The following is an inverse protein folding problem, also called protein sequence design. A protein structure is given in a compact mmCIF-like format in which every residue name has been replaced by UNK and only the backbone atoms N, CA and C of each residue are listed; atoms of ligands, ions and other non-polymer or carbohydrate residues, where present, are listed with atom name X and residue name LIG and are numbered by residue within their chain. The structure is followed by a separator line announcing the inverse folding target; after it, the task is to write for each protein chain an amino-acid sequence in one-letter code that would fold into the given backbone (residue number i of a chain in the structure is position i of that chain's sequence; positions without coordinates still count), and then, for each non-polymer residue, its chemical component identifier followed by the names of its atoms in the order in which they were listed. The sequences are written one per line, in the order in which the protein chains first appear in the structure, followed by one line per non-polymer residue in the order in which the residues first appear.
data_IF_389004106517
#
_entry.id   IF_389004106517
#
_cell.length_a   1.000
_cell.length_b   1.000
_cell.length_c   1.000
_cell.angle_alpha   90.00
_cell.angle_beta   90.00
_cell.angle_gamma   90.00
#
_symmetry.space_group_name_H-M   'P 1'
#
loop_
_entity.id
_entity.type
_entity.pdbx_description
1 polymer ?
#
# COMPACT_ATOMS: atom_id res chain seq x y z
N UNK A 1 -27.89 59.09 28.41
CA UNK A 1 -27.96 57.90 27.81
C UNK A 1 -28.52 58.22 26.45
N UNK A 2 -28.03 58.00 24.98
CA UNK A 2 -28.95 58.23 23.76
C UNK A 2 -28.20 56.54 23.13
N UNK A 3 -29.09 56.07 23.68
CA UNK A 3 -28.63 54.70 22.88
C UNK A 3 -29.22 54.77 21.42
N UNK A 4 -28.11 54.73 20.42
CA UNK A 4 -28.72 54.57 18.87
C UNK A 4 -29.56 53.02 19.21
N UNK A 5 -31.04 53.52 18.55
CA UNK A 5 -31.51 52.39 18.03
C UNK A 5 -31.84 51.57 16.72
N UNK A 6 -30.77 52.19 16.03
CA UNK A 6 -30.87 51.49 14.56
C UNK A 6 -29.20 50.78 13.97
N UNK A 7 -29.22 49.63 14.24
CA UNK A 7 -27.34 49.22 13.76
C UNK A 7 -27.77 48.69 11.93
N UNK A 8 -26.92 49.07 11.29
CA UNK A 8 -27.26 48.80 9.80
C UNK A 8 -26.38 47.63 9.87
N UNK A 9 -26.96 45.86 9.88
CA UNK A 9 -26.11 44.88 9.97
C UNK A 9 -25.85 44.81 8.52
N UNK A 10 -26.06 45.38 7.37
CA UNK A 10 -25.65 44.75 5.92
C UNK A 10 -24.11 45.53 5.53
N UNK A 11 -23.98 46.58 6.53
CA UNK A 11 -22.39 46.96 6.56
C UNK A 11 -21.16 45.64 6.88
N UNK A 12 -21.80 44.97 7.90
CA UNK A 12 -21.10 44.27 8.30
C UNK A 12 -20.18 42.66 7.88
N UNK A 13 -21.57 42.54 6.86
CA UNK A 13 -20.81 41.20 5.90
C UNK A 13 -20.34 41.34 4.69
N UNK A 14 -18.82 40.97 5.08
CA UNK A 14 -18.24 40.63 4.15
C UNK A 14 -18.47 40.32 2.79
N UNK A 15 -18.44 40.76 2.00
CA UNK A 15 -19.43 40.16 0.49
C UNK A 15 -17.73 39.11 -0.09
N UNK A 16 -17.69 38.59 -0.37
CA UNK A 16 -17.10 37.78 -1.23
C UNK A 16 -17.52 37.47 -2.34
N UNK A 17 -16.80 38.94 -3.37
CA UNK A 17 -16.91 39.13 -4.61
C UNK A 17 -16.83 38.27 -5.35
N UNK A 18 -17.27 36.98 -5.19
CA UNK A 18 -16.76 35.69 -7.02
C UNK A 18 -16.44 36.68 -8.24
N UNK A 19 -15.39 36.97 -8.64
CA UNK A 19 -15.29 37.35 -9.72
C UNK A 19 -15.81 36.41 -10.96
N UNK A 20 -16.41 36.42 -12.28
CA UNK A 20 -16.53 35.15 -12.84
C UNK A 20 -15.17 34.90 -13.69
N UNK A 21 -14.25 34.51 -13.37
CA UNK A 21 -13.19 33.96 -14.59
C UNK A 21 -13.61 33.11 -15.44
N UNK A 22 -13.48 33.28 -16.27
CA UNK A 22 -14.18 32.57 -17.89
C UNK A 22 -13.62 30.71 -17.87
N UNK A 23 -14.24 30.04 -17.48
CA UNK A 23 -14.45 28.77 -17.78
C UNK A 23 -13.92 28.47 -18.77
N UNK A 24 -13.04 27.90 -19.20
CA UNK A 24 -12.29 27.53 -20.48
C UNK A 24 -12.91 26.34 -20.25
N UNK A 25 -13.33 25.47 -20.63
CA UNK A 25 -13.85 24.47 -20.43
C UNK A 25 -12.70 23.63 -21.56
N UNK A 26 -11.90 23.20 -21.27
CA UNK A 26 -10.75 22.37 -21.48
C UNK A 26 -11.37 20.97 -20.49
N UNK A 27 -12.47 20.13 -21.57
CA UNK A 27 -12.59 18.95 -21.27
C UNK A 27 -11.85 18.22 -21.55
N UNK A 28 -10.84 17.72 -20.42
CA UNK A 28 -10.01 16.83 -19.74
C UNK A 28 -11.36 15.65 -18.98
N UNK A 29 -12.21 15.50 -20.00
CA UNK A 29 -12.60 13.94 -19.72
C UNK A 29 -11.43 13.16 -19.21
N UNK A 30 -10.85 13.17 -17.89
CA UNK A 30 -10.61 12.19 -17.13
C UNK A 30 -11.90 11.50 -17.13
N UNK A 31 -11.84 10.36 -17.73
CA UNK A 31 -12.77 9.15 -17.64
C UNK A 31 -12.24 8.67 -16.11
N UNK A 32 -13.13 9.39 -15.29
CA UNK A 32 -13.63 8.32 -14.35
C UNK A 32 -14.63 7.54 -14.85
N UNK A 33 -14.23 6.50 -15.99
CA UNK A 33 -15.12 5.39 -16.38
C UNK A 33 -14.96 4.35 -15.44
N UNK A 34 -15.61 4.07 -14.70
CA UNK A 34 -15.98 2.53 -13.67
C UNK A 34 -15.77 1.74 -15.09
N UNK A 35 -14.20 1.26 -15.63
CA UNK A 35 -14.07 -0.29 -15.98
C UNK A 35 -13.34 -1.52 -15.10
N UNK A 36 -14.46 -1.77 -14.96
CA UNK A 36 -14.08 -2.99 -13.92
C UNK A 36 -13.23 -4.36 -14.72
N UNK A 37 -11.84 -3.29 -13.94
CA UNK A 37 -10.25 -4.15 -14.42
C UNK A 37 -10.15 -4.44 -13.06
N UNK A 38 -11.19 -5.17 -12.13
CA UNK A 38 -10.72 -5.79 -10.60
C UNK A 38 -10.18 -7.01 -11.71
N UNK A 39 -9.07 -7.56 -11.06
CA UNK A 39 -8.06 -8.56 -11.21
C UNK A 39 -8.67 -9.22 -9.77
N UNK A 40 -9.08 -11.07 -10.04
CA UNK A 40 -9.19 -11.67 -9.00
C UNK A 40 -8.14 -12.55 -8.58
N UNK A 41 -7.35 -11.83 -7.55
CA UNK A 41 -6.03 -12.29 -6.81
C UNK A 41 -6.54 -13.08 -5.78
N UNK A 42 -5.75 -14.22 -6.08
CA UNK A 42 -5.74 -15.07 -4.82
C UNK A 42 -4.50 -15.00 -3.99
N UNK A 43 -4.51 -14.90 -2.61
CA UNK A 43 -3.58 -14.95 -1.26
C UNK A 43 -3.17 -15.66 -0.89
N UNK A 44 -1.87 -16.08 -0.74
CA UNK A 44 -1.24 -17.61 -0.64
C UNK A 44 -0.50 -16.87 0.73
N UNK A 45 0.22 -17.65 1.70
CA UNK A 45 1.48 -17.48 2.60
C UNK A 45 2.45 -17.87 2.35
N UNK A 46 2.62 -18.91 1.25
CA UNK A 46 3.58 -20.29 0.61
C UNK A 46 3.29 -20.62 -0.68
N UNK A 47 4.32 -20.95 -1.52
CA UNK A 47 3.85 -22.32 -2.35
C UNK A 47 3.10 -23.32 -1.84
N UNK A 48 3.46 -23.87 -0.60
CA UNK A 48 2.51 -25.07 -0.38
C UNK A 48 0.85 -24.78 -0.41
N UNK A 49 0.86 -23.83 0.19
CA UNK A 49 -0.82 -23.08 0.55
C UNK A 49 -1.60 -23.18 -1.04
N UNK A 50 -0.67 -22.64 -1.74
CA UNK A 50 -1.04 -22.34 -3.14
C UNK A 50 -1.23 -23.71 -4.09
N UNK A 51 -0.12 -24.42 -3.28
CA UNK A 51 -0.63 -26.01 -4.25
C UNK A 51 -1.43 -27.21 -4.05
N UNK A 52 -1.57 -26.89 -2.04
CA UNK A 52 -2.73 -27.30 -1.80
C UNK A 52 -4.37 -26.95 -2.19
N UNK A 53 -4.16 -25.14 -2.04
CA UNK A 53 -5.62 -24.71 -2.83
C UNK A 53 -5.52 -24.96 -4.54
N UNK A 54 -4.36 -25.32 -4.92
CA UNK A 54 -4.48 -25.65 -6.44
C UNK A 54 -3.23 -26.64 -7.15
N UNK A 55 -3.98 -28.15 -6.96
CA UNK A 55 -2.88 -28.99 -7.51
C UNK A 55 -2.71 -28.80 -9.20
N UNK A 56 -3.46 -28.45 -9.31
CA UNK A 56 -3.10 -28.64 -11.02
C UNK A 56 -1.92 -27.48 -11.25
N UNK A 57 -1.93 -25.97 -10.18
CA UNK A 57 -0.81 -25.41 -10.84
C UNK A 57 0.01 -25.23 -9.89
N UNK A 58 0.56 -26.20 -9.45
CA UNK A 58 1.89 -26.18 -8.41
C UNK A 58 3.16 -25.68 -8.93
N UNK A 59 3.16 -26.28 -9.74
CA UNK A 59 4.38 -25.66 -11.07
C UNK A 59 4.71 -23.77 -10.65
N UNK A 60 3.45 -23.47 -11.49
CA UNK A 60 3.21 -21.58 -11.35
C UNK A 60 3.51 -21.46 -9.93
N UNK A 61 2.71 -22.16 -8.56
CA UNK A 61 2.74 -22.00 -7.31
C UNK A 61 4.03 -21.54 -6.65
N UNK A 62 4.90 -21.98 -7.03
CA UNK A 62 6.56 -22.57 -6.86
C UNK A 62 7.48 -20.85 -7.54
N UNK A 63 7.04 -21.06 -8.82
CA UNK A 63 7.31 -20.11 -9.25
C UNK A 63 7.07 -18.38 -8.93
N UNK A 64 5.54 -18.75 -9.10
CA UNK A 64 5.16 -17.28 -8.12
C UNK A 64 5.94 -16.85 -6.82
N UNK A 65 5.90 -17.76 -5.99
CA UNK A 65 6.67 -17.37 -4.78
C UNK A 65 8.24 -16.68 -4.33
N UNK A 66 8.69 -17.91 -6.14
CA UNK A 66 9.83 -16.83 -5.85
C UNK A 66 10.20 -15.93 -6.39
N UNK A 67 9.37 -15.46 -7.63
CA UNK A 67 9.14 -14.30 -8.14
C UNK A 67 8.76 -13.33 -7.17
N UNK A 68 7.62 -13.32 -5.93
CA UNK A 68 7.31 -12.79 -5.02
C UNK A 68 8.75 -13.00 -4.39
N UNK A 69 9.60 -13.31 -3.50
CA UNK A 69 10.80 -13.00 -3.11
C UNK A 69 11.92 -12.38 -3.74
N UNK A 70 11.67 -12.24 -4.83
CA UNK A 70 12.67 -11.31 -5.67
C UNK A 70 12.11 -9.89 -5.61
N UNK A 71 11.06 -9.58 -6.02
CA UNK A 71 9.84 -8.45 -5.78
C UNK A 71 10.15 -7.89 -3.92
N UNK A 72 9.74 -8.72 -3.22
CA UNK A 72 10.09 -8.64 -1.67
C UNK A 72 11.55 -8.17 -1.60
N UNK A 73 12.50 -8.36 -1.98
CA UNK A 73 14.20 -8.03 -1.48
C UNK A 73 14.11 -6.52 -2.05
N UNK A 74 13.48 -5.94 -3.58
CA UNK A 74 12.98 -4.80 -3.97
C UNK A 74 12.61 -4.00 -3.21
N UNK A 75 11.40 -4.32 -3.01
CA UNK A 75 9.82 -3.26 -2.26
C UNK A 75 9.88 -3.09 -0.84
N UNK A 76 10.63 -4.35 -0.32
CA UNK A 76 10.59 -4.51 1.09
C UNK A 76 10.71 -3.20 2.09
N UNK A 77 9.72 -2.90 3.03
CA UNK A 77 10.51 -1.51 3.91
C UNK A 77 11.64 -1.88 4.32
N UNK A 78 12.84 -0.76 4.26
CA UNK A 78 14.02 -0.99 4.69
C UNK A 78 14.30 -0.63 6.04
N UNK A 79 14.68 -1.07 6.97
CA UNK A 79 15.03 -0.26 8.70
C UNK A 79 16.79 -0.34 8.94
N UNK A 80 17.41 0.98 9.71
CA UNK A 80 18.67 0.87 9.64
C UNK A 80 18.74 -0.16 10.77
N UNK A 81 18.25 -0.56 11.86
CA UNK A 81 18.51 -1.49 12.72
C UNK A 81 17.75 -2.31 13.10
N UNK A 82 17.95 -3.10 13.37
CA UNK A 82 16.88 -4.82 13.65
C UNK A 82 15.87 -4.72 14.42
N UNK A 83 16.14 -3.96 15.36
CA UNK A 83 15.63 -3.99 16.77
C UNK A 83 13.96 -3.24 16.04
N UNK A 84 14.23 -2.28 15.24
CA UNK A 84 13.36 -1.31 14.48
C UNK A 84 12.12 -2.06 13.53
N UNK A 85 12.99 -2.95 12.98
CA UNK A 85 12.36 -4.40 12.12
C UNK A 85 11.38 -5.76 13.49
N UNK A 86 11.93 -5.37 14.14
CA UNK A 86 11.61 -6.88 15.28
C UNK A 86 10.69 -6.19 15.95
N UNK A 87 10.30 -4.81 16.51
CA UNK A 87 9.75 -3.99 16.80
C UNK A 87 8.09 -3.69 15.96
N UNK A 88 8.24 -4.05 14.56
CA UNK A 88 7.49 -3.18 14.01
C UNK A 88 6.24 -5.25 13.26
N UNK A 89 7.38 -6.08 12.59
CA UNK A 89 7.24 -6.77 11.78
C UNK A 89 7.12 -8.34 13.06
N UNK A 90 7.77 -8.18 14.13
CA UNK A 90 8.17 -9.38 15.44
C UNK A 90 9.51 -9.95 14.88
N UNK A 91 10.02 -11.30 15.76
CA UNK A 91 11.01 -11.68 16.15
C UNK A 91 11.35 -12.83 14.87
N UNK A 92 11.80 -12.90 14.43
CA UNK A 92 12.40 -13.83 13.53
C UNK A 92 11.82 -13.74 11.98
N UNK A 93 10.89 -12.22 11.76
CA UNK A 93 10.32 -11.92 10.32
C UNK A 93 11.62 -10.87 10.09
N UNK A 94 12.79 -10.47 10.34
CA UNK A 94 13.33 -9.72 9.75
C UNK A 94 15.06 -10.30 9.35
N UNK A 95 15.07 -10.10 8.32
CA UNK A 95 16.44 -10.54 7.84
C UNK A 95 17.47 -9.37 7.17
N UNK A 96 18.58 -9.56 6.95
CA UNK A 96 19.76 -8.37 6.68
C UNK A 96 19.50 -8.26 5.24
N UNK A 97 19.25 -7.64 4.75
CA UNK A 97 18.43 -6.84 3.00
C UNK A 97 20.44 -7.36 2.20
N UNK A 98 20.02 -8.18 1.27
CA UNK A 98 21.38 -8.06 0.56
C UNK A 98 22.19 -6.53 0.05
N UNK A 99 22.82 -6.68 -0.43
CA UNK A 99 23.88 -5.27 -0.71
C UNK A 99 23.75 -5.23 -2.02
N UNK A 100 22.31 -4.97 -2.52
CA UNK A 100 22.30 -4.71 -3.81
C UNK A 100 21.21 -3.83 -4.88
N UNK A 101 21.80 -2.76 -4.95
CA UNK A 101 21.28 -1.82 -6.38
C UNK A 101 20.33 -1.31 -6.06
N UNK A 102 20.52 0.10 -5.72
CA UNK A 102 19.61 1.38 -5.36
C UNK A 102 20.04 2.53 -4.35
N UNK A 103 21.47 1.84 -3.69
CA UNK A 103 21.96 2.87 -3.27
C UNK A 103 23.69 3.25 -3.35
N UNK A 104 23.81 4.48 -3.73
CA UNK A 104 25.15 5.04 -4.46
C UNK A 104 25.93 4.21 -2.89
N UNK A 105 27.35 3.84 -3.43
CA UNK A 105 28.25 3.56 -2.81
C UNK A 105 29.18 4.80 -1.88
N UNK A 106 28.99 5.05 -0.73
CA UNK A 106 29.54 5.91 0.13
C UNK A 106 30.94 4.75 0.43
N UNK A 107 31.75 4.72 -0.68
CA UNK A 107 32.88 3.75 -0.77
C UNK A 107 32.91 2.47 -0.65
N UNK A 108 33.78 1.69 -1.50
CA UNK A 108 33.91 0.49 -1.87
C UNK A 108 33.81 -0.93 -1.73
N UNK A 109 33.36 -1.89 -2.40
CA UNK A 109 34.26 -2.80 -2.42
C UNK A 109 34.13 -4.07 -1.86
N UNK A 110 33.90 -5.07 -2.45
CA UNK A 110 34.19 -6.68 -2.18
C UNK A 110 33.60 -7.45 -1.53
N UNK A 111 32.37 -8.56 -2.23
CA UNK A 111 32.14 -9.35 -1.00
C UNK A 111 32.94 -10.77 -0.44
N UNK A 112 32.42 -10.32 1.03
CA UNK A 112 32.77 -11.38 1.66
C UNK A 112 32.41 -11.09 3.09
N UNK A 113 31.80 -12.40 4.20
CA UNK A 113 30.93 -12.46 5.10
C UNK A 113 32.15 -12.37 6.16
N UNK A 114 32.03 -10.85 6.78
CA UNK A 114 32.01 -10.53 7.90
C UNK A 114 31.29 -9.33 8.86
N UNK A 115 30.98 -9.09 10.30
CA UNK A 115 30.27 -8.11 10.85
C UNK A 115 30.87 -6.62 10.77
N UNK A 116 30.70 -6.19 9.36
CA UNK A 116 31.57 -5.05 9.41
C UNK A 116 30.55 -3.83 9.39
N UNK A 117 30.66 -2.56 10.06
CA UNK A 117 29.53 -1.90 10.05
C UNK A 117 29.39 -0.90 9.30
N UNK A 118 28.78 -1.46 7.54
CA UNK A 118 28.84 -0.37 6.76
C UNK A 118 27.22 -0.99 6.30
N UNK A 119 26.18 -0.09 7.18
CA UNK A 119 25.06 0.16 6.73
C UNK A 119 24.44 -0.71 6.58
N UNK A 120 24.32 -2.17 7.09
CA UNK A 120 23.04 -3.35 6.98
C UNK A 120 21.75 -2.80 7.02
N UNK A 121 21.31 -2.54 6.00
CA UNK A 121 19.85 -2.79 6.04
C UNK A 121 18.80 -3.90 6.70
N UNK A 122 18.08 -3.76 7.88
CA UNK A 122 16.89 -4.91 8.02
C UNK A 122 15.52 -4.85 7.05
N UNK A 123 15.18 -5.55 6.51
CA UNK A 123 14.09 -5.84 5.75
C UNK A 123 13.11 -6.99 6.46
N UNK A 124 11.95 -6.78 6.32
CA UNK A 124 10.35 -7.80 6.75
C UNK A 124 10.44 -9.43 5.56
N UNK A 125 10.56 -10.11 6.47
CA UNK A 125 10.38 -11.47 5.63
C UNK A 125 8.84 -11.25 4.71
N UNK A 126 8.85 -11.68 3.66
CA UNK A 126 7.46 -11.95 2.97
C UNK A 126 6.59 -12.48 3.65
N UNK A 127 5.39 -12.21 4.36
CA UNK A 127 4.65 -13.14 4.93
C UNK A 127 3.48 -14.06 4.34
N UNK A 128 3.30 -13.16 2.80
CA UNK A 128 2.38 -14.06 1.96
C UNK A 128 3.04 -13.59 0.86
N UNK A 129 1.83 -13.61 -0.45
CA UNK A 129 1.93 -13.02 -1.84
C UNK A 129 0.80 -13.02 -2.31
N UNK A 130 0.32 -11.80 -3.13
CA UNK A 130 -0.51 -12.52 -4.15
C UNK A 130 -0.39 -12.87 -5.67
N UNK A 131 -1.49 -13.69 -6.12
CA UNK A 131 -1.18 -14.25 -7.67
C UNK A 131 -2.31 -13.42 -7.93
N UNK A 132 -2.16 -13.03 -9.05
CA UNK A 132 -3.48 -12.61 -9.59
C UNK A 132 -3.20 -12.94 -10.98
N UNK A 133 -4.19 -13.41 -11.79
CA UNK A 133 -4.40 -13.70 -13.26
C UNK A 133 -4.78 -12.59 -14.21
N UNK A 134 -3.67 -11.89 -14.28
CA UNK A 134 -4.42 -10.77 -15.62
C UNK A 134 -5.48 -11.35 -16.55
N UNK A 135 -6.42 -10.64 -16.66
CA UNK A 135 -7.19 -10.95 -17.65
C UNK A 135 -7.00 -10.24 -19.23
N UNK A 136 -6.14 -11.34 -19.64
CA UNK A 136 -5.48 -10.68 -20.87
C UNK A 136 -4.01 -12.12 -21.56
N UNK A 137 -4.44 -12.97 -20.57
CA UNK A 137 -3.80 -14.69 -21.12
C UNK A 137 -2.42 -13.90 -21.21
N UNK A 138 -1.65 -14.82 -20.11
CA UNK A 138 -0.03 -14.97 -20.81
C UNK A 138 0.75 -14.97 -19.23
N UNK A 139 0.89 -14.02 -18.47
CA UNK A 139 1.52 -14.37 -17.06
C UNK A 139 0.54 -13.67 -15.87
N UNK A 140 1.26 -14.19 -14.74
CA UNK A 140 0.64 -14.60 -13.51
C UNK A 140 1.54 -13.15 -12.37
N UNK A 141 0.91 -12.13 -12.11
CA UNK A 141 1.35 -11.16 -11.72
C UNK A 141 1.34 -11.77 -10.17
N UNK A 142 2.68 -11.57 -9.82
CA UNK A 142 2.77 -11.80 -8.07
C UNK A 142 3.33 -10.55 -7.48
N UNK A 143 2.76 -10.02 -6.37
CA UNK A 143 3.01 -8.95 -5.57
C UNK A 143 3.37 -9.20 -3.87
N UNK A 144 4.38 -8.88 -3.65
CA UNK A 144 4.98 -9.47 -2.02
C UNK A 144 3.84 -8.94 -0.91
N UNK A 145 3.34 -9.74 0.06
CA UNK A 145 2.63 -9.01 1.25
C UNK A 145 3.65 -9.05 2.20
N UNK A 146 3.08 -8.03 3.19
CA UNK A 146 4.17 -8.10 4.57
C UNK A 146 2.69 -7.92 5.62
N UNK A 147 3.16 -8.80 6.68
CA UNK A 147 1.78 -8.54 7.63
C UNK A 147 3.11 -8.02 9.09
N UNK A 148 2.13 -6.92 9.44
CA UNK A 148 2.74 -6.56 10.90
C UNK A 148 2.65 -7.21 11.60
N UNK A 149 3.85 -7.43 13.10
CA UNK A 149 2.80 -7.86 14.44
C UNK A 149 2.85 -7.01 15.42
N UNK A 150 3.35 -5.80 15.10
CA UNK A 150 2.96 -4.90 16.53
C UNK A 150 1.52 -4.69 16.45
N UNK A 151 1.16 -5.21 17.76
CA UNK A 151 -0.01 -4.60 18.32
C UNK A 151 -0.65 -2.99 18.49
N UNK A 152 0.23 -2.21 18.00
CA UNK A 152 0.04 -0.75 17.33
C UNK A 152 -0.58 -0.61 16.24
N UNK A 153 0.26 -1.51 15.39
CA UNK A 153 -0.20 -0.85 13.92
C UNK A 153 -0.77 -1.85 13.31
N UNK A 154 -2.33 -1.07 12.53
CA UNK A 154 -3.22 -1.31 11.73
C UNK A 154 -3.08 -2.51 10.81
N UNK A 155 -1.83 -2.70 10.91
CA UNK A 155 -1.55 -3.98 9.59
C UNK A 155 -1.41 -5.11 10.00
N UNK A 156 -1.52 -5.34 11.84
CA UNK A 156 -1.39 -6.38 12.66
C UNK A 156 -2.40 -7.37 12.44
N UNK A 157 -1.45 -8.63 11.82
CA UNK A 157 -2.28 -9.74 11.39
C UNK A 157 -2.78 -9.68 10.46
N UNK A 158 -2.58 -8.76 9.00
CA UNK A 158 -2.86 -8.33 7.89
C UNK A 158 -1.98 -8.47 7.11
N UNK A 159 -2.76 -9.23 5.57
CA UNK A 159 -1.68 -8.67 4.47
C UNK A 159 -1.34 -7.14 4.26
N UNK A 160 -0.80 -6.98 3.63
CA UNK A 160 -0.24 -5.43 3.21
C UNK A 160 1.11 -5.52 2.52
N UNK A 161 0.55 -5.13 1.09
CA UNK A 161 1.45 -4.64 0.64
C UNK A 161 2.57 -3.91 0.69
N UNK A 162 3.97 -3.48 -0.06
CA UNK A 162 4.94 -2.42 0.68
C UNK A 162 4.34 -1.24 0.19
N UNK A 163 3.09 -0.96 -0.49
CA UNK A 163 2.82 0.28 -0.31
C UNK A 163 1.86 0.49 0.85
N UNK A 164 1.66 -0.01 1.81
CA UNK A 164 0.71 -0.09 2.67
C UNK A 164 -0.65 -0.14 2.91
N UNK A 165 -1.04 -0.93 1.95
CA UNK A 165 -2.18 -0.92 1.27
C UNK A 165 -2.69 -2.46 1.68
N UNK A 166 -3.69 -2.16 2.64
CA UNK A 166 -4.23 -3.84 3.25
C UNK A 166 -4.80 -4.65 1.99
N UNK A 167 -4.98 -6.08 2.43
CA UNK A 167 -6.22 -6.82 1.61
C UNK A 167 -6.84 -7.62 2.76
N UNK A 168 -6.63 -7.04 3.66
CA UNK A 168 -7.84 -8.21 5.05
C UNK A 168 -6.80 -9.15 5.90
N UNK A 169 -7.36 -10.13 6.40
CA UNK A 169 -6.42 -11.17 7.52
C UNK A 169 -5.53 -11.82 7.15
N UNK A 170 -4.62 -11.83 7.10
CA UNK A 170 -3.28 -12.69 7.17
C UNK A 170 -3.53 -14.38 7.15
N UNK A 171 -4.53 -14.78 6.67
CA UNK A 171 -5.55 -15.95 7.09
C UNK A 171 -4.87 -17.03 6.02
N UNK A 172 -4.53 -18.01 6.49
CA UNK A 172 -4.01 -19.09 5.49
C UNK A 172 -4.76 -19.86 4.29
N UNK A 173 -5.13 -20.04 3.63
CA UNK A 173 -5.70 -21.00 2.60
C UNK A 173 -6.32 -20.17 1.22
N UNK A 174 -5.82 -19.32 0.49
CA UNK A 174 -5.91 -19.05 -0.29
C UNK A 174 -7.52 -18.37 -1.06
N UNK A 175 -7.52 -17.02 0.11
CA UNK A 175 -8.36 -16.13 -0.17
C UNK A 175 -8.22 -15.46 -1.25
N UNK A 176 -9.39 -15.29 -2.10
CA UNK A 176 -9.54 -14.85 -3.20
C UNK A 176 -9.91 -13.24 -2.89
N UNK A 177 -9.64 -12.31 -3.65
CA UNK A 177 -10.26 -10.96 -3.61
C UNK A 177 -9.50 -10.40 -4.91
N UNK A 178 -11.08 -8.76 -5.08
CA UNK A 178 -10.71 -8.44 -6.26
C UNK A 178 -10.06 -6.94 -6.27
N UNK A 179 -9.12 -6.69 -6.79
CA UNK A 179 -8.12 -6.24 -6.73
C UNK A 179 -8.18 -4.85 -8.13
N UNK A 180 -8.05 -3.67 -7.84
CA UNK A 180 -7.56 -2.65 -9.12
C UNK A 180 -6.34 -3.72 -9.75
N UNK A 181 -6.20 -3.42 -11.23
CA UNK A 181 -4.97 -3.66 -11.74
C UNK A 181 -4.19 -2.68 -11.70
N UNK A 182 -3.97 -1.88 -10.88
CA UNK A 182 -2.69 -0.76 -10.20
C UNK A 182 -1.91 -1.89 -9.20
N UNK A 183 -3.03 -2.80 -8.69
CA UNK A 183 -2.41 -3.39 -6.86
C UNK A 183 -1.32 -4.55 -7.52
N UNK A 184 -1.85 -4.63 -8.63
CA UNK A 184 -0.82 -6.05 -9.30
C UNK A 184 0.93 -5.53 -10.35
N UNK A 185 0.83 -4.20 -10.65
CA UNK A 185 1.77 -3.87 -11.16
C UNK A 185 2.85 -3.69 -10.54
N UNK A 186 4.51 -4.23 -10.98
CA UNK A 186 5.30 -4.02 -10.23
C UNK A 186 5.97 -2.55 -9.69
N UNK A 187 5.81 -2.54 -8.56
CA UNK A 187 6.46 -1.92 -7.35
C UNK A 187 7.51 -1.01 -7.59
N UNK A 188 7.87 0.23 -7.48
CA UNK A 188 9.36 1.12 -7.80
C UNK A 188 9.76 0.31 -6.09
N UNK A 189 11.07 0.10 -6.69
CA UNK A 189 12.01 -0.16 -5.51
C UNK A 189 12.56 0.75 -4.28
N UNK A 190 12.10 0.38 -2.94
CA UNK A 190 12.07 0.88 -1.77
C UNK A 190 13.80 1.46 -1.65
N UNK A 191 13.72 2.73 -2.09
CA UNK A 191 15.49 3.84 -2.17
C UNK A 191 15.16 4.34 -0.45
N UNK A 192 14.68 4.23 0.62
CA UNK A 192 14.50 4.68 1.51
C UNK A 192 14.33 4.09 2.47
N UNK A 193 15.54 4.58 4.20
CA UNK A 193 15.39 3.61 5.20
C UNK A 193 13.71 4.08 5.88
N UNK A 194 13.04 3.71 7.01
CA UNK A 194 11.75 3.86 7.19
C UNK A 194 12.56 3.04 8.80
N UNK A 195 12.09 4.69 9.51
CA UNK A 195 11.94 4.14 11.07
C UNK A 195 11.27 3.67 11.40
N UNK A 196 11.00 2.91 13.19
CA UNK A 196 10.19 2.33 13.64
C UNK A 196 8.05 2.69 13.66
N UNK A 197 7.35 1.96 13.54
CA UNK A 197 6.23 2.45 12.87
C UNK A 197 6.16 3.16 11.58
N UNK A 198 7.01 3.28 10.29
CA UNK A 198 6.88 3.94 9.22
C UNK A 198 6.10 3.22 8.52
N UNK A 199 6.30 2.06 8.53
CA UNK A 199 5.42 0.97 7.86
C UNK A 199 4.10 0.88 8.63
N UNK A 200 3.43 1.13 9.63
CA UNK A 200 2.27 0.98 10.06
C UNK A 200 1.74 2.55 10.02
N UNK A 201 1.92 3.45 10.08
CA UNK A 201 1.82 5.11 9.83
C UNK A 201 1.67 4.46 7.81
N UNK A 202 2.26 3.99 7.25
CA UNK A 202 1.65 3.91 5.87
C UNK A 202 0.53 3.36 5.29
N UNK A 203 -0.01 2.18 6.33
CA UNK A 203 -0.93 1.55 6.15
C UNK A 203 -2.18 2.54 7.14
N UNK A 204 -1.92 3.19 7.68
CA UNK A 204 -2.75 3.99 8.70
C UNK A 204 -2.95 5.38 7.53
N UNK A 205 -2.09 6.12 7.22
CA UNK A 205 -3.09 6.63 5.57
C UNK A 205 -3.24 6.28 4.58
N UNK A 206 -3.21 4.82 4.49
CA UNK A 206 -3.60 4.73 3.06
C UNK A 206 -4.90 3.92 3.37
N UNK A 207 -5.22 3.51 4.61
CA UNK A 207 -6.64 3.09 5.14
C UNK A 207 -7.44 3.99 5.22
N UNK A 208 -7.21 5.27 5.98
CA UNK A 208 -7.83 6.76 6.00
C UNK A 208 -7.82 7.29 4.67
N UNK A 209 -7.03 7.44 3.74
CA UNK A 209 -7.92 7.67 1.79
C UNK A 209 -8.49 6.66 0.93
N UNK A 210 -8.64 5.62 1.62
CA UNK A 210 -9.06 4.50 1.43
C UNK A 210 -11.13 4.70 2.03
N UNK A 211 -10.79 5.07 2.97
CA UNK A 211 -11.93 5.26 3.90
C UNK A 211 -12.50 6.80 3.37
N UNK A 212 -12.03 7.72 3.36
CA UNK A 212 -12.33 9.23 2.20
C UNK A 212 -12.96 8.79 1.02
N UNK A 213 -12.52 7.81 -0.16
CA UNK A 213 -12.80 8.24 -1.05
C UNK A 213 -14.27 6.84 -1.06
N UNK A 214 -14.87 5.94 0.03
CA UNK A 214 -15.83 5.48 0.00
C UNK A 214 -16.68 6.68 0.97
N UNK A 215 -16.28 7.89 1.72
CA UNK A 215 -17.19 8.50 2.16
C UNK A 215 -17.85 9.55 1.36
N UNK A 216 -16.60 9.60 -0.22
CA UNK A 216 -17.12 10.59 -0.92
C UNK A 216 -17.97 10.17 -2.05
N UNK A 217 -17.84 8.30 -2.28
CA UNK A 217 -18.64 7.64 -3.01
C UNK A 217 -19.85 7.54 -2.52
N UNK A 218 -19.93 7.92 -1.32
CA UNK A 218 -21.58 8.16 -0.25
C UNK A 218 -21.99 9.26 0.00
N UNK A 219 -21.75 10.13 -1.01
CA UNK A 219 -22.24 11.46 -1.35
C UNK A 219 -23.12 11.38 -2.40
N UNK A 220 -23.43 10.79 -2.97
CA UNK A 220 -23.86 10.76 -4.33
C UNK A 220 -25.36 10.03 -4.34
N UNK A 221 -26.24 10.90 -3.48
CA UNK A 221 -27.36 9.70 -2.78
C UNK A 221 -28.80 10.57 -2.04
N UNK A 222 -29.06 11.67 -2.85
CA UNK A 222 -30.25 12.06 -2.82
C UNK A 222 -30.55 12.89 -1.65
N UNK A 223 -30.21 14.08 -1.79
CA UNK A 223 -31.42 15.12 -0.35
C UNK A 223 -32.37 15.76 -0.96
N UNK A 224 -33.55 15.04 -1.55
CA UNK A 224 -34.50 15.64 -1.95
C UNK A 224 -35.21 16.64 -0.08
N UNK A 225 -34.93 17.75 -0.44
CA UNK A 225 -35.58 18.76 0.75
C UNK A 225 -36.91 19.63 -0.01
N UNK A 226 -37.83 18.56 -0.12
CA UNK A 226 -39.43 18.93 -0.59
C UNK A 226 -39.72 19.72 0.52
N UNK A 227 -39.88 21.06 0.46
CA UNK A 227 -40.92 21.68 1.47
C UNK A 227 -42.37 21.92 0.61
#
# INVERSE_FOLDING_TARGET
MKRTKNINRDAFRKSWRFAPVAIAVSAVFMLAGCEKTDETVSLYQNADDCSNANPSMSAQCKESYQNALKEAEKTAPKYASREDCIAEFGEGQCTQAPAQAGMAPGTSGEAQAQPQQSGSFWMPLMAGYMMGRMMGGGAYNQQPLFSSKSAASPANGKFVDATGKSYGPATAGGRTMNVPKTAMAPKPATTSTVTRGGFGESVAKQSTMQRSNAATGSKSGTRSMGG
#
